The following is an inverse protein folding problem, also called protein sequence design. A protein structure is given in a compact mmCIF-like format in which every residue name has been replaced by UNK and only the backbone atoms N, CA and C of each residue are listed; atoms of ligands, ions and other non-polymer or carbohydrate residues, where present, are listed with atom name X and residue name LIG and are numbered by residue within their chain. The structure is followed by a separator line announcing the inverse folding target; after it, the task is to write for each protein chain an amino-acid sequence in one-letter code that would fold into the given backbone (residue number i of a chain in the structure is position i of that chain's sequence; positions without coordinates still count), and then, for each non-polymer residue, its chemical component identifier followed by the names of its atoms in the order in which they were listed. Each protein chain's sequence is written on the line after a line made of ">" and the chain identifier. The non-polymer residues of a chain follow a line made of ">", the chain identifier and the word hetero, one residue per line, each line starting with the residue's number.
data_IF_889197725549
#
_entry.id   IF_889197725549
#
_cell.length_a   1.000
_cell.length_b   1.000
_cell.length_c   1.000
_cell.angle_alpha   90.00
_cell.angle_beta   90.00
_cell.angle_gamma   90.00
#
_symmetry.space_group_name_H-M   'P 1'
#
loop_
_entity.id
_entity.type
_entity.pdbx_description
1 polymer ?
#
# COMPACT_ATOMS: atom_id res chain seq x y z
N UNK A 1 20.97 -9.73 0.75
CA UNK A 1 19.51 -8.74 1.30
C UNK A 1 18.54 -8.49 -0.07
N UNK A 2 17.35 -8.97 -0.05
CA UNK A 2 16.53 -9.04 -0.88
C UNK A 2 15.07 -8.26 -1.00
N UNK A 3 14.77 -8.11 -2.10
CA UNK A 3 13.35 -7.41 -2.16
C UNK A 3 12.33 -7.61 -3.02
N UNK A 4 11.22 -7.85 -2.04
CA UNK A 4 9.68 -8.23 -3.15
C UNK A 4 9.09 -6.78 -3.48
N UNK A 5 8.41 -6.15 -4.38
CA UNK A 5 7.75 -5.62 -5.05
C UNK A 5 6.33 -5.96 -5.03
N UNK A 6 5.28 -5.14 -4.29
CA UNK A 6 3.78 -6.14 -4.30
C UNK A 6 3.10 -4.61 -4.87
N UNK A 7 2.80 -4.21 -6.06
CA UNK A 7 1.95 -3.20 -6.32
C UNK A 7 0.42 -3.62 -6.71
N UNK A 8 -0.20 -2.93 -6.91
CA UNK A 8 -1.51 -2.83 -7.38
C UNK A 8 -3.06 -2.68 -7.00
N UNK A 9 -4.07 -2.14 -7.73
CA UNK A 9 -5.25 -1.15 -7.01
C UNK A 9 -5.54 -1.82 -5.22
N UNK A 10 -6.04 -0.38 -4.86
CA UNK A 10 -6.77 -0.48 -3.72
C UNK A 10 -8.17 -2.07 -4.05
N UNK A 11 -7.94 -2.91 -2.21
CA UNK A 11 -9.13 -4.05 -2.24
C UNK A 11 -8.28 -5.03 -2.92
N UNK A 12 -7.08 -4.90 -3.93
CA UNK A 12 -6.55 -6.64 -4.63
C UNK A 12 -6.10 -7.49 -3.40
N UNK A 13 -6.21 -7.33 -1.92
CA UNK A 13 -5.44 -8.10 -1.35
C UNK A 13 -4.08 -8.03 -0.96
N UNK A 14 -3.26 -7.00 -1.72
CA UNK A 14 -2.16 -6.31 -1.42
C UNK A 14 -1.42 -7.15 -0.18
N UNK A 15 -1.99 -6.13 0.86
CA UNK A 15 -2.02 -5.89 2.10
C UNK A 15 -1.24 -7.66 3.41
N UNK A 16 -2.59 -8.14 2.85
CA UNK A 16 -2.63 -9.35 3.24
C UNK A 16 -1.79 -10.42 2.78
N UNK A 17 -1.54 -10.73 1.45
CA UNK A 17 -0.02 -10.91 0.90
C UNK A 17 0.62 -10.93 1.12
N UNK A 18 1.36 -9.80 0.96
CA UNK A 18 2.40 -9.10 1.13
C UNK A 18 3.24 -9.68 3.04
N UNK A 19 2.29 -9.74 4.14
CA UNK A 19 2.33 -9.74 5.36
C UNK A 19 2.64 -11.55 5.47
N UNK A 20 1.68 -12.33 4.95
CA UNK A 20 2.04 -13.99 4.87
C UNK A 20 3.13 -13.74 4.09
N UNK A 21 3.36 -13.57 2.83
CA UNK A 21 4.68 -13.66 2.72
C UNK A 21 6.03 -13.12 3.12
N UNK A 22 5.58 -12.33 3.40
CA UNK A 22 7.09 -11.67 4.67
C UNK A 22 7.22 -12.57 6.09
N UNK A 23 5.91 -13.50 6.62
CA UNK A 23 6.31 -14.06 7.23
C UNK A 23 7.06 -15.46 7.17
N UNK A 24 6.29 -16.25 5.79
CA UNK A 24 6.87 -17.09 5.40
C UNK A 24 8.83 -16.98 4.77
N UNK A 25 8.78 -16.00 4.55
CA UNK A 25 10.33 -15.42 3.78
C UNK A 25 11.09 -15.26 5.35
N UNK A 26 10.59 -15.03 6.38
CA UNK A 26 10.85 -14.17 7.78
C UNK A 26 11.72 -13.19 7.74
N UNK A 27 11.10 -12.41 6.71
CA UNK A 27 12.05 -10.83 6.32
C UNK A 27 10.74 -9.56 6.74
N UNK A 28 11.65 -8.46 6.82
CA UNK A 28 9.88 -6.98 7.17
C UNK A 28 9.22 -6.95 6.19
N UNK A 29 8.22 -6.81 6.50
CA UNK A 29 6.65 -6.53 5.66
C UNK A 29 6.56 -4.69 6.15
N UNK A 30 6.50 -4.48 5.03
CA UNK A 30 6.32 -2.92 4.74
C UNK A 30 4.86 -2.43 3.92
N UNK A 31 4.11 -1.79 4.88
CA UNK A 31 2.91 -1.10 4.34
C UNK A 31 3.36 0.32 4.13
N UNK A 32 3.25 0.85 2.54
CA UNK A 32 3.77 1.94 2.17
C UNK A 32 2.64 2.96 2.26
N UNK A 33 1.14 2.42 2.33
CA UNK A 33 0.03 2.88 2.19
C UNK A 33 -0.16 3.53 3.99
N UNK A 34 0.49 3.10 4.56
CA UNK A 34 0.37 3.05 6.29
C UNK A 34 1.26 4.75 6.18
N UNK A 35 2.31 4.47 5.79
CA UNK A 35 3.19 5.97 5.90
C UNK A 35 2.07 7.11 5.29
N UNK A 36 1.50 7.00 4.12
CA UNK A 36 0.72 8.19 3.74
C UNK A 36 -0.36 8.20 4.55
N UNK A 37 -0.67 7.17 4.93
CA UNK A 37 -1.90 7.61 6.11
C UNK A 37 -1.28 8.28 7.62
N UNK A 38 -0.32 8.10 7.76
CA UNK A 38 -0.08 8.45 8.97
C UNK A 38 0.27 10.29 8.41
N UNK A 39 0.84 10.58 7.72
CA UNK A 39 0.85 12.20 6.97
C UNK A 39 -0.35 12.82 7.03
N UNK A 40 -1.06 12.04 6.42
CA UNK A 40 -2.89 12.47 6.22
C UNK A 40 -3.11 12.31 8.19
N UNK A 41 -3.14 12.02 8.81
CA UNK A 41 -3.27 11.85 9.78
C UNK A 41 -2.72 13.23 10.67
N UNK A 42 -1.91 13.41 10.67
CA UNK A 42 -0.82 14.73 10.89
C UNK A 42 -1.54 15.82 10.44
N UNK A 43 -1.75 16.08 8.43
CA UNK A 43 -2.04 17.28 7.83
C UNK A 43 -3.99 17.23 8.93
N UNK A 44 -4.60 16.26 9.26
CA UNK A 44 -6.25 16.50 9.72
C UNK A 44 -6.13 17.14 11.61
N UNK A 45 -5.12 16.35 11.98
CA UNK A 45 -4.73 16.81 13.35
C UNK A 45 -4.43 18.19 13.97
N UNK A 46 -3.60 17.95 12.79
CA UNK A 46 -2.91 20.01 12.98
C UNK A 46 -3.57 20.99 11.97
N UNK A 47 -3.61 20.93 11.26
CA UNK A 47 -5.22 21.77 10.36
C UNK A 47 -3.78 22.05 8.70
N UNK A 48 -2.92 21.70 9.47
CA UNK A 48 -1.35 21.94 8.14
C UNK A 48 -1.50 21.12 6.82
N UNK A 49 -1.41 21.92 5.39
CA UNK A 49 -1.08 21.14 4.79
C UNK A 49 0.45 21.00 4.39
N UNK A 50 0.56 19.02 4.06
CA UNK A 50 1.18 18.36 4.08
C UNK A 50 2.74 19.20 3.93
N UNK A 51 3.21 20.13 2.70
CA UNK A 51 4.16 20.63 2.09
C UNK A 51 4.58 21.53 3.07
N UNK A 52 4.16 22.02 4.41
CA UNK A 52 4.51 22.81 4.81
C UNK A 52 5.10 22.52 6.37
N UNK A 53 4.95 20.83 6.41
CA UNK A 53 5.29 20.57 7.90
C UNK A 53 6.34 18.98 7.67
N UNK A 54 6.10 18.44 6.39
CA UNK A 54 6.86 17.40 5.65
C UNK A 54 8.29 17.36 6.07
N UNK A 55 9.18 18.66 5.82
CA UNK A 55 10.77 18.25 6.16
C UNK A 55 10.81 18.18 7.60
N UNK A 56 9.93 18.09 8.46
CA UNK A 56 9.97 18.09 10.21
C UNK A 56 9.52 16.98 10.94
N UNK A 57 8.36 16.87 10.30
CA UNK A 57 7.70 15.28 10.71
C UNK A 57 9.05 14.09 10.80
N UNK A 58 8.82 12.93 11.51
CA UNK A 58 9.74 12.09 11.56
C UNK A 58 8.46 11.04 11.19
N UNK A 59 8.92 10.03 10.54
CA UNK A 59 7.73 8.69 9.91
C UNK A 59 8.80 7.53 10.05
N UNK A 60 8.74 6.80 11.12
CA UNK A 60 9.36 4.87 11.13
C UNK A 60 8.33 4.61 10.92
N UNK A 61 8.53 3.13 10.33
CA UNK A 61 8.15 1.70 10.12
C UNK A 61 9.03 0.71 10.63
N UNK A 62 8.70 -0.05 11.74
CA UNK A 62 9.04 -1.46 12.67
C UNK A 62 7.73 -2.30 12.95
N UNK A 63 8.26 -3.62 13.19
CA UNK A 63 7.09 -3.82 13.84
C UNK A 63 6.18 -4.60 13.03
N UNK A 64 5.64 -4.52 11.85
CA UNK A 64 4.20 -3.73 11.55
C UNK A 64 3.81 -2.99 11.80
N UNK A 65 4.35 -1.86 12.28
CA UNK A 65 3.54 -0.83 13.00
C UNK A 65 4.55 0.83 11.95
N UNK A 66 3.23 1.81 12.05
CA UNK A 66 4.00 2.82 11.36
C UNK A 66 3.85 3.61 12.99
N UNK A 67 5.07 4.77 13.08
CA UNK A 67 5.36 5.61 13.62
C UNK A 67 5.15 7.06 13.35
N UNK A 68 4.63 7.97 14.27
CA UNK A 68 4.14 9.52 14.05
C UNK A 68 5.19 10.19 14.61
N UNK A 69 6.24 10.93 14.55
CA UNK A 69 6.80 11.41 15.71
C UNK A 69 7.25 11.14 17.14
N UNK A 70 7.52 9.67 16.93
CA UNK A 70 7.37 8.70 17.65
C UNK A 70 6.38 8.14 18.46
N UNK A 71 5.01 8.54 17.97
CA UNK A 71 3.89 7.65 18.68
C UNK A 71 3.22 6.72 17.40
N UNK A 72 3.10 5.63 18.02
CA UNK A 72 1.99 4.62 17.53
C UNK A 72 0.77 5.02 17.13
N UNK A 73 0.71 5.09 15.38
CA UNK A 73 -0.44 5.49 14.98
C UNK A 73 -1.09 4.79 13.79
N UNK A 74 -0.69 3.44 14.06
CA UNK A 74 -0.99 2.17 13.23
C UNK A 74 -2.57 2.36 13.22
N UNK A 75 -3.56 2.12 14.26
CA UNK A 75 -5.18 1.97 14.75
C UNK A 75 -5.18 3.62 14.24
N UNK A 76 -5.08 4.57 14.27
CA UNK A 76 -5.42 5.80 14.09
C UNK A 76 -5.36 6.28 12.28
N UNK A 77 -5.21 5.59 11.58
CA UNK A 77 -4.85 5.78 10.06
C UNK A 77 -5.66 4.94 9.28
N UNK A 78 -6.53 3.76 9.93
CA UNK A 78 -7.13 3.10 9.40
C UNK A 78 -8.90 3.01 9.08
N UNK A 79 -9.13 4.26 9.15
CA UNK A 79 -10.38 5.40 8.60
C UNK A 79 -11.12 5.21 7.59
N UNK A 80 -11.92 5.57 7.24
CA UNK A 80 -11.88 5.49 5.60
C UNK A 80 -11.76 7.18 5.18
N UNK A 81 -11.86 8.09 6.19
CA UNK A 81 -11.39 9.63 5.81
C UNK A 81 -9.76 9.67 5.77
N UNK A 82 -9.44 8.98 6.43
CA UNK A 82 -8.17 9.02 6.58
C UNK A 82 -7.49 8.37 4.96
N UNK A 83 -7.84 7.74 4.55
CA UNK A 83 -7.84 6.86 3.83
C UNK A 83 -8.05 7.32 2.31
N UNK A 84 -9.02 8.46 2.37
CA UNK A 84 -9.40 9.35 1.42
C UNK A 84 -8.35 10.54 1.07
N UNK A 85 -7.87 11.06 2.11
CA UNK A 85 -7.18 12.29 2.35
C UNK A 85 -5.65 11.78 2.09
N UNK A 86 -5.54 10.68 2.63
CA UNK A 86 -4.02 10.11 1.94
C UNK A 86 -3.70 9.73 0.67
N UNK A 87 -5.24 9.67 -0.28
CA UNK A 87 -5.23 9.28 -1.79
C UNK A 87 -5.23 11.08 -2.41
N UNK A 88 -5.30 12.07 -1.36
CA UNK A 88 -5.61 12.87 -2.30
C UNK A 88 -3.82 13.41 -2.37
N UNK A 89 -3.30 13.25 -0.75
CA UNK A 89 -2.35 13.82 -0.42
C UNK A 89 -1.11 13.10 -1.61
N UNK A 90 -1.08 12.00 -1.60
CA UNK A 90 -0.06 11.33 -2.52
C UNK A 90 0.19 11.77 -3.94
N UNK A 91 -0.67 12.78 -4.41
CA UNK A 91 -0.36 13.25 -5.65
C UNK A 91 0.68 14.34 -5.56
N UNK A 92 0.79 14.74 -4.30
CA UNK A 92 1.84 15.91 -3.91
C UNK A 92 3.24 14.96 -4.69
N UNK A 93 4.05 15.74 -4.85
CA UNK A 93 5.55 15.51 -5.19
C UNK A 93 6.32 15.18 -3.84
N UNK A 94 6.01 16.34 -3.31
CA UNK A 94 7.36 16.92 -1.94
C UNK A 94 7.26 15.66 -1.06
N UNK A 95 5.70 15.21 -1.28
CA UNK A 95 5.03 14.17 0.13
C UNK A 95 5.80 12.81 -0.53
N UNK A 96 6.12 12.33 -1.37
CA UNK A 96 6.04 11.31 -2.43
C UNK A 96 7.96 11.25 -2.53
N UNK A 97 8.38 12.57 -2.66
CA UNK A 97 9.93 12.36 -2.64
C UNK A 97 10.58 12.04 -1.10
N UNK A 98 9.75 12.50 -0.19
CA UNK A 98 10.22 12.55 1.08
C UNK A 98 9.75 11.01 1.66
N UNK A 99 8.91 10.66 1.02
CA UNK A 99 8.37 9.47 1.34
C UNK A 99 8.85 8.44 1.18
N UNK A 100 9.22 8.23 -0.36
CA UNK A 100 9.68 7.10 -1.15
C UNK A 100 11.58 6.99 -0.35
N UNK A 101 12.10 8.22 0.13
CA UNK A 101 13.23 7.74 0.70
C UNK A 101 13.23 7.07 1.57
N UNK A 102 12.28 7.52 2.53
CA UNK A 102 12.37 6.96 3.92
C UNK A 102 12.08 5.10 3.90
N UNK A 103 11.39 4.89 2.74
CA UNK A 103 10.75 3.30 2.00
C UNK A 103 12.24 2.96 1.25
N UNK A 104 12.82 3.25 1.08
CA UNK A 104 14.31 3.33 0.16
C UNK A 104 15.45 3.03 1.42
N UNK A 105 15.32 3.70 2.69
CA UNK A 105 16.13 3.78 3.71
C UNK A 105 15.95 1.64 4.54
N UNK A 106 14.54 1.90 4.47
CA UNK A 106 14.28 0.67 5.02
C UNK A 106 15.20 -0.34 4.14
N UNK A 107 14.67 -0.65 3.14
CA UNK A 107 15.13 -1.77 2.17
C UNK A 107 16.64 -1.66 1.85
N UNK A 108 17.24 -0.48 2.17
CA UNK A 108 18.68 -0.83 2.38
C UNK A 108 19.59 -1.36 3.57
N UNK A 109 18.60 -1.68 4.58
CA UNK A 109 18.91 -2.20 5.65
C UNK A 109 18.70 -3.62 6.08
N UNK A 110 17.89 -3.78 5.14
CA UNK A 110 17.40 -5.20 5.34
C UNK A 110 16.18 -5.86 4.54
N UNK A 111 16.10 -7.16 4.44
CA UNK A 111 15.40 -7.54 3.08
C UNK A 111 13.96 -7.64 3.46
N UNK A 112 13.19 -7.03 2.71
CA UNK A 112 11.85 -6.64 2.58
C UNK A 112 10.66 -7.01 1.37
N UNK A 113 9.68 -7.54 2.09
CA UNK A 113 8.14 -7.52 1.62
C UNK A 113 7.90 -6.10 1.46
N UNK A 114 7.71 -5.37 0.37
CA UNK A 114 7.24 -3.87 0.28
C UNK A 114 5.93 -4.00 -0.66
N UNK A 115 5.01 -3.58 -0.25
CA UNK A 115 3.38 -2.91 -1.04
C UNK A 115 3.10 -1.93 -1.01
N UNK A 116 2.38 -1.58 -2.12
CA UNK A 116 1.97 0.02 -2.61
C UNK A 116 1.37 -0.37 -3.82
N UNK A 117 1.69 1.01 -4.95
CA UNK A 117 1.31 1.46 -6.24
C UNK A 117 2.35 1.24 -7.04
N UNK A 118 3.80 2.34 -6.65
CA UNK A 118 4.47 2.21 -7.07
C UNK A 118 6.01 2.01 -6.86
N UNK A 119 5.64 0.70 -6.11
CA UNK A 119 6.86 0.22 -5.42
C UNK A 119 8.19 -0.38 -6.71
N UNK A 120 7.82 -1.31 -7.88
CA UNK A 120 8.15 -1.73 -8.54
C UNK A 120 9.04 -0.78 -9.57
N UNK A 121 8.24 0.20 -9.30
CA UNK A 121 8.52 1.81 -10.79
C UNK A 121 9.05 2.95 -10.35
N UNK A 122 9.18 3.19 -9.02
CA UNK A 122 9.70 3.85 -8.44
C UNK A 122 10.37 3.73 -6.99
N UNK A 123 9.89 2.96 -6.39
CA UNK A 123 10.58 2.87 -5.28
C UNK A 123 11.64 2.09 -4.90
N UNK A 124 11.55 1.22 -5.58
CA UNK A 124 12.32 -0.31 -5.57
C UNK A 124 12.44 -0.69 -7.10
N UNK A 125 12.72 0.01 -8.29
CA UNK A 125 12.65 -0.22 -9.25
C UNK A 125 13.84 -1.35 -9.80
N UNK A 126 14.88 -1.64 -8.40
CA UNK A 126 15.81 -2.73 -8.87
C UNK A 126 15.13 -3.80 -7.72
N UNK A 127 13.98 -4.21 -7.48
CA UNK A 127 13.88 -5.09 -6.87
C UNK A 127 13.76 -7.06 -7.46
N UNK A 128 14.24 -7.56 -6.60
CA UNK A 128 14.66 -8.94 -6.76
C UNK A 128 13.52 -9.86 -7.77
N UNK A 129 11.90 -9.32 -7.16
CA UNK A 129 10.48 -9.56 -7.39
C UNK A 129 10.08 -8.83 -7.51
N UNK A 130 9.05 -8.41 -8.33
CA UNK A 130 8.05 -7.65 -8.80
C UNK A 130 7.15 -8.78 -9.06
N UNK A 131 5.73 -8.15 -8.30
CA UNK A 131 4.50 -9.09 -8.59
C UNK A 131 3.43 -7.46 -8.57
N UNK A 132 2.80 -7.72 -9.97
CA UNK A 132 1.18 -6.99 -9.64
C UNK A 132 0.14 -7.73 -9.36
N UNK A 133 -0.50 -6.97 -8.51
CA UNK A 133 -1.95 -7.86 -7.74
C UNK A 133 -2.80 -7.06 -7.84
N UNK A 134 -3.77 -7.91 -8.87
CA UNK A 134 -5.10 -7.70 -9.21
C UNK A 134 -6.18 -8.53 -9.20
N UNK A 135 -7.55 -7.95 -9.01
CA UNK A 135 -8.61 -8.47 -9.26
C UNK A 135 -10.03 -7.35 -9.73
N UNK A 136 -10.52 -7.62 -10.47
CA UNK A 136 -11.64 -7.06 -11.51
C UNK A 136 -12.49 -5.99 -10.08
N UNK A 137 -12.86 -4.99 -10.60
CA UNK A 137 -13.12 -3.71 -9.68
C UNK A 137 -13.96 -4.26 -8.67
N UNK A 138 -15.38 -5.45 -9.54
CA UNK A 138 -16.49 -5.58 -9.07
C UNK A 138 -16.17 -6.38 -7.77
N UNK A 139 -14.96 -7.57 -8.22
CA UNK A 139 -14.58 -8.29 -6.93
C UNK A 139 -14.00 -7.90 -5.81
N UNK A 140 -13.14 -6.04 -6.05
CA UNK A 140 -13.04 -5.78 -5.22
C UNK A 140 -13.70 -4.90 -4.04
N UNK A 141 -14.62 -4.26 -5.06
CA UNK A 141 -15.26 -4.19 -3.84
C UNK A 141 -16.83 -4.59 -3.18
N UNK A 142 -16.91 -6.13 -3.77
CA UNK A 142 -17.62 -6.93 -2.79
C UNK A 142 -16.99 -7.07 -1.29
N UNK A 143 -15.17 -7.86 -2.26
CA UNK A 143 -14.44 -7.73 -0.30
C UNK A 143 -14.49 -6.72 0.96
N UNK A 144 -14.13 -5.94 -0.12
CA UNK A 144 -14.58 -4.34 0.65
C UNK A 144 -15.43 -4.47 1.37
N UNK A 145 -16.83 -3.57 0.71
CA UNK A 145 -18.51 -4.30 1.31
C UNK A 145 -18.23 -5.20 2.62
N UNK A 146 -17.91 -6.51 2.22
CA UNK A 146 -17.82 -7.54 3.26
C UNK A 146 -17.06 -6.65 4.37
N UNK A 147 -15.49 -6.39 4.13
CA UNK A 147 -15.15 -6.29 5.14
C UNK A 147 -16.04 -5.22 6.22
N UNK A 148 -16.72 -4.07 5.68
CA UNK A 148 -17.61 -2.97 6.34
C UNK A 148 -18.08 -3.57 7.19
N UNK A 149 -19.15 -4.44 6.38
CA UNK A 149 -20.15 -5.09 7.24
C UNK A 149 -19.27 -5.64 8.34
N UNK A 150 -18.47 -6.55 8.14
CA UNK A 150 -17.59 -7.54 9.26
C UNK A 150 -17.31 -6.33 10.36
N UNK A 151 -17.21 -5.22 10.23
CA UNK A 151 -16.78 -4.27 11.45
C UNK A 151 -18.01 -3.79 11.70
N UNK A 152 -19.49 -4.03 11.43
CA UNK A 152 -20.71 -3.34 11.80
C UNK A 152 -20.54 -2.10 11.49
N UNK A 153 -19.59 -1.75 10.26
CA UNK A 153 -20.20 -0.21 9.19
C UNK A 153 -21.44 -0.38 8.77
N UNK A 154 -22.42 0.60 8.59
CA UNK A 154 -23.04 0.76 7.27
C UNK A 154 -22.13 1.62 5.79
N UNK A 155 -22.91 0.21 5.34
CA UNK A 155 -22.20 0.60 3.81
C UNK A 155 -23.43 0.03 2.40
N UNK A 156 -22.82 0.95 1.48
CA UNK A 156 -23.64 0.71 0.12
C UNK A 156 -22.97 -0.41 -0.68
N UNK A 157 -23.25 -1.07 -1.42
CA UNK A 157 -22.57 -1.90 -2.82
C UNK A 157 -21.85 -0.74 -3.39
N UNK A 158 -23.05 -0.47 -4.35
CA UNK A 158 -22.97 0.92 -5.75
C UNK A 158 -21.74 2.05 -4.79
N UNK A 159 -21.87 2.90 -3.82
CA UNK A 159 -21.02 3.59 -2.95
C UNK A 159 -19.74 2.71 -2.97
N UNK A 160 -19.36 1.82 -2.82
CA UNK A 160 -17.75 1.01 -2.58
C UNK A 160 -17.27 1.00 -4.07
N UNK A 161 -18.22 0.68 -4.91
CA UNK A 161 -17.81 0.14 -5.48
C UNK A 161 -17.52 1.79 -6.90
N UNK A 162 -18.00 2.42 -7.04
CA UNK A 162 -18.09 3.72 -6.83
C UNK A 162 -16.71 4.54 -6.20
N UNK A 163 -16.69 4.63 -4.96
CA UNK A 163 -15.03 5.22 -4.16
C UNK A 163 -14.13 4.23 -5.16
N UNK A 164 -14.40 2.99 -4.67
CA UNK A 164 -12.80 2.26 -5.83
C UNK A 164 -12.32 3.00 -6.72
N UNK A 165 -13.59 2.81 -7.41
CA UNK A 165 -13.55 2.78 -9.39
C UNK A 165 -12.69 4.92 -9.53
N UNK A 166 -13.03 5.62 -8.67
CA UNK A 166 -12.70 7.13 -8.43
C UNK A 166 -10.91 7.15 -7.60
N UNK A 167 -10.84 6.08 -7.38
CA UNK A 167 -9.50 5.93 -6.67
C UNK A 167 -8.52 5.16 -7.84
N UNK A 168 -9.33 3.82 -8.15
CA UNK A 168 -7.79 3.45 -9.27
C UNK A 168 -8.01 4.52 -10.27
N UNK A 169 -9.20 5.08 -10.52
CA UNK A 169 -8.80 6.39 -11.93
C UNK A 169 -8.02 7.53 -11.25
N UNK A 170 -7.78 7.75 -10.38
CA UNK A 170 -6.80 8.63 -9.42
C UNK A 170 -5.46 8.16 -9.57
N UNK A 171 -5.39 6.86 -9.33
CA UNK A 171 -3.69 6.71 -8.60
C UNK A 171 -3.31 5.87 -10.50
N UNK A 172 -3.92 5.70 -11.02
CA UNK A 172 -3.85 4.94 -12.27
C UNK A 172 -3.51 6.53 -13.13
N UNK A 173 -4.00 7.85 -13.14
CA UNK A 173 -4.06 8.69 -13.87
C UNK A 173 -3.55 9.98 -12.96
N UNK A 174 -2.57 9.33 -11.80
CA UNK A 174 -1.59 10.95 -11.26
C UNK A 174 -0.52 11.22 -12.47
N UNK A 175 -0.39 12.31 -12.11
CA UNK A 175 1.43 12.68 -13.04
C UNK A 175 2.42 12.45 -12.74
N UNK A 176 2.45 12.26 -11.09
CA UNK A 176 3.74 11.82 -10.50
C UNK A 176 3.56 10.00 -9.93
N UNK A 177 4.18 9.29 -10.72
CA UNK A 177 3.96 7.54 -10.28
C UNK A 177 2.94 6.84 -10.29
N UNK A 178 1.89 7.01 -11.50
CA UNK A 178 1.04 6.27 -11.44
C UNK A 178 0.82 4.55 -11.51
N UNK A 179 -0.01 4.47 -11.04
CA UNK A 179 -0.49 2.58 -10.82
C UNK A 179 -0.14 1.98 -11.93
N UNK A 180 1.12 1.75 -12.44
CA UNK A 180 1.28 0.74 -13.58
C UNK A 180 2.18 -0.27 -13.11
N UNK A 181 1.63 -1.59 -14.23
CA UNK A 181 2.72 -2.91 -13.55
C UNK A 181 4.29 -2.30 -14.28
N UNK A 182 5.04 -2.85 -13.00
CA UNK A 182 6.37 -2.51 -13.28
C UNK A 182 6.64 -3.24 -14.80
N UNK A 183 8.12 -3.17 -15.27
CA UNK A 183 8.52 -4.02 -15.95
C UNK A 183 9.37 -5.14 -15.42
N UNK A 184 9.46 -6.13 -16.12
CA UNK A 184 9.48 -7.78 -15.06
C UNK A 184 8.25 -8.56 -14.08
N UNK A 185 7.26 -7.21 -13.69
CA UNK A 185 6.41 -7.59 -12.56
C UNK A 185 5.57 -8.81 -13.63
N UNK A 186 5.50 -9.80 -12.23
CA UNK A 186 4.28 -10.85 -12.73
C UNK A 186 3.03 -10.50 -12.13
N UNK A 187 2.51 -10.55 -13.26
CA UNK A 187 0.92 -10.41 -13.02
C UNK A 187 0.22 -11.63 -12.32
N UNK A 188 -0.14 -11.29 -11.73
CA UNK A 188 -1.31 -12.40 -10.43
C UNK A 188 -2.85 -11.76 -10.54
N UNK A 189 -3.71 -12.48 -11.40
CA UNK A 189 -4.94 -12.30 -10.86
C UNK A 189 -5.23 -12.98 -9.69
N UNK A 190 -6.09 -11.93 -8.76
CA UNK A 190 -6.30 -12.73 -7.98
C UNK A 190 -7.97 -12.76 -7.34
N UNK A 191 -8.72 -12.85 -8.64
CA UNK A 191 -10.32 -12.83 -8.80
C UNK A 191 -10.90 -14.28 -8.15
N UNK A 192 -10.56 -15.23 -8.93
CA UNK A 192 -10.69 -16.41 -9.11
C UNK A 192 -9.88 -17.56 -8.15
N UNK A 193 -8.93 -17.44 -7.62
CA UNK A 193 -7.97 -17.89 -6.54
C UNK A 193 -8.06 -17.85 -5.30
N UNK A 194 -7.61 -18.56 -4.03
CA UNK A 194 -7.59 -18.02 -2.53
C UNK A 194 -6.44 -17.81 -2.82
N UNK A 195 -6.00 -17.39 -1.46
CA UNK A 195 -5.28 -16.66 -0.68
C UNK A 195 -3.89 -17.26 -1.20
N UNK A 196 -4.10 -18.44 -0.48
CA UNK A 196 -3.28 -19.62 -0.28
C UNK A 196 -2.24 -19.96 -1.47
N UNK A 197 -3.57 -20.14 -3.04
CA UNK A 197 -3.26 -19.95 -4.04
C UNK A 197 -2.23 -19.10 -4.92
N UNK A 198 -2.43 -17.85 -3.86
CA UNK A 198 -1.17 -16.64 -4.52
C UNK A 198 -0.23 -16.42 -3.77
N UNK A 199 -0.22 -17.46 -2.27
CA UNK A 199 0.84 -17.32 -1.84
C UNK A 199 1.75 -18.07 -2.36
N UNK A 200 1.40 -19.26 -2.59
CA UNK A 200 2.30 -20.51 -3.29
C UNK A 200 2.61 -20.10 -4.52
N UNK A 201 2.34 -19.41 -5.47
CA UNK A 201 2.51 -18.69 -7.08
C UNK A 201 3.67 -17.75 -6.63
N UNK A 202 3.45 -16.71 -5.24
CA UNK A 202 4.81 -15.80 -5.20
C UNK A 202 5.49 -16.49 -4.72
N UNK A 203 5.52 -17.66 -3.98
CA UNK A 203 6.98 -18.28 -3.19
C UNK A 203 7.68 -19.52 -4.37
N UNK A 204 6.29 -19.99 -4.87
CA UNK A 204 7.26 -20.17 -6.35
C UNK A 204 8.02 -19.95 -6.82
N UNK A 205 7.69 -18.68 -7.45
CA UNK A 205 8.80 -17.78 -8.42
C UNK A 205 9.74 -17.27 -7.19
N UNK A 206 9.91 -17.08 -5.87
CA UNK A 206 10.89 -16.40 -5.41
C UNK A 206 12.01 -18.28 -5.10
N UNK A 207 11.50 -19.06 -4.96
CA UNK A 207 12.11 -20.03 -4.42
C UNK A 207 13.01 -20.75 -5.91
N UNK A 208 12.37 -20.54 -6.90
CA UNK A 208 13.01 -20.52 -8.46
C UNK A 208 12.74 -22.51 -8.74
#
# INVERSE_FOLDING_TARGET
>A
MYSVAIDGPSGSGKSTIAKLLADKLNITYVDTGAMYRAIALHSKETGIEPVDFISEVEIDYHDDKVFLNGEDVSDKIRTEEISKLASKISKNLKVREFLVQKQRKISKKRSVVMEGRDIGTVVLPEADYKFYLDAGVEVRAKRRYNQLIEKGEKAEFEQVLIDLKDRDFNDMNRENSPLVKAEGAIFIDSADITLEETLDKMLNTIRG
#
